data_IF_519721797371
#
_entry.id   IF_519721797371
#
_cell.length_a   1.000
_cell.length_b   1.000
_cell.length_c   1.000
_cell.angle_alpha   90.00
_cell.angle_beta   90.00
_cell.angle_gamma   90.00
#
_symmetry.space_group_name_H-M   'P 1'
#
loop_
_entity.id
_entity.type
_entity.pdbx_description
1 polymer ?
#
# COMPACT_ATOMS: atom_id res chain seq x y z
N UNK A 1 -32.74 -11.44 24.50
CA UNK A 1 -31.52 -10.80 24.03
C UNK A 1 -30.17 -10.91 23.76
N UNK A 2 -29.45 -11.38 22.99
CA UNK A 2 -28.36 -11.95 23.19
C UNK A 2 -27.35 -10.87 22.27
N UNK A 3 -26.51 -10.00 22.97
CA UNK A 3 -26.39 -9.08 22.79
C UNK A 3 -24.73 -9.39 22.00
N UNK A 4 -25.11 -9.27 20.38
CA UNK A 4 -24.16 -9.27 19.76
C UNK A 4 -22.59 -8.22 19.94
N UNK A 5 -21.89 -9.00 20.18
CA UNK A 5 -20.67 -8.52 20.84
C UNK A 5 -19.78 -8.34 19.11
N UNK A 6 -20.06 -6.68 18.79
CA UNK A 6 -18.50 -6.17 17.55
C UNK A 6 -17.55 -6.40 17.63
N UNK A 7 -16.77 -7.32 17.39
CA UNK A 7 -15.51 -7.55 17.07
C UNK A 7 -14.75 -6.46 16.73
N UNK A 8 -14.01 -5.42 17.99
CA UNK A 8 -13.93 -4.12 17.30
C UNK A 8 -12.20 -4.82 16.46
N UNK A 9 -12.38 -4.55 15.25
CA UNK A 9 -11.09 -5.44 14.27
C UNK A 9 -9.89 -4.66 15.06
N UNK A 10 -8.85 -5.58 15.05
CA UNK A 10 -7.73 -4.68 15.65
C UNK A 10 -6.94 -3.36 14.82
N UNK A 11 -7.10 -2.22 15.21
CA UNK A 11 -5.79 -1.43 14.39
C UNK A 11 -4.80 -1.83 13.04
N UNK A 12 -5.32 -1.42 11.79
CA UNK A 12 -4.30 -2.16 11.05
C UNK A 12 -5.10 -3.50 10.05
N UNK A 13 -6.08 -4.04 10.02
CA UNK A 13 -7.00 -4.32 9.94
C UNK A 13 -7.88 -3.93 9.10
N UNK A 14 -7.32 -3.00 7.51
CA UNK A 14 -8.07 -2.32 6.99
C UNK A 14 -9.07 -3.27 6.10
N UNK A 15 -9.95 -2.84 6.17
CA UNK A 15 -10.88 -3.60 4.60
C UNK A 15 -9.95 -3.85 3.46
N UNK A 16 -10.23 -4.79 3.02
CA UNK A 16 -9.62 -5.51 1.91
C UNK A 16 -10.06 -4.55 0.67
N UNK A 17 -9.13 -3.76 -0.30
CA UNK A 17 -9.43 -2.75 -1.30
C UNK A 17 -10.15 -3.97 -2.01
N UNK A 18 -11.60 -3.05 -2.71
CA UNK A 18 -12.42 -3.51 -3.61
C UNK A 18 -12.16 -3.89 -5.13
N UNK A 19 -10.78 -4.08 -4.97
CA UNK A 19 -10.06 -4.42 -6.64
C UNK A 19 -10.16 -5.65 -7.12
N UNK A 20 -10.80 -6.31 -6.56
CA UNK A 20 -11.17 -8.02 -6.76
C UNK A 20 -9.92 -8.82 -7.33
N UNK A 21 -8.98 -8.01 -6.15
CA UNK A 21 -7.25 -8.67 -6.12
C UNK A 21 -7.33 -10.21 -5.11
N UNK A 22 -7.33 -11.66 -5.89
CA UNK A 22 -7.68 -12.65 -5.02
C UNK A 22 -6.34 -13.26 -4.50
N UNK A 23 -5.20 -13.40 -4.99
CA UNK A 23 -3.77 -13.89 -4.61
C UNK A 23 -2.66 -11.98 -3.86
N UNK A 24 -3.34 -12.01 -2.70
CA UNK A 24 -2.77 -11.12 -2.14
C UNK A 24 -1.83 -11.61 -0.68
N UNK A 25 -0.70 -11.77 -0.66
CA UNK A 25 -0.21 -11.29 0.17
C UNK A 25 -0.22 -10.51 1.49
N UNK A 26 -0.17 -10.93 2.67
CA UNK A 26 -0.01 -9.26 3.82
C UNK A 26 0.96 -9.27 4.40
N UNK A 27 1.64 -8.02 4.09
CA UNK A 27 3.32 -7.51 4.47
C UNK A 27 3.26 -6.25 5.28
N UNK A 28 3.86 -6.19 6.53
CA UNK A 28 4.31 -5.33 7.09
C UNK A 28 5.07 -4.34 6.99
N UNK A 29 5.22 -3.19 6.69
CA UNK A 29 6.49 -2.32 5.97
C UNK A 29 6.33 -0.87 6.49
N UNK A 30 7.73 -0.33 6.91
CA UNK A 30 7.38 1.09 7.41
C UNK A 30 7.96 1.79 7.17
N UNK A 31 7.02 2.93 6.03
CA UNK A 31 6.93 4.26 5.57
C UNK A 31 6.56 5.70 6.03
N UNK A 32 7.41 6.25 5.84
CA UNK A 32 7.57 7.69 6.18
C UNK A 32 6.36 8.32 5.45
N UNK A 33 5.36 9.91 6.63
CA UNK A 33 4.30 10.42 6.36
C UNK A 33 4.70 10.95 5.06
N UNK A 34 5.23 11.48 4.16
CA UNK A 34 5.45 11.96 3.02
C UNK A 34 4.76 10.52 2.25
N UNK A 35 5.69 9.25 1.99
CA UNK A 35 5.20 8.28 1.00
C UNK A 35 3.70 8.02 1.60
N UNK A 36 3.45 7.62 2.56
CA UNK A 36 1.65 7.47 3.08
C UNK A 36 0.84 8.27 2.11
N UNK A 37 1.44 9.28 1.89
CA UNK A 37 0.20 10.64 1.80
C UNK A 37 -0.12 10.29 0.43
N UNK A 38 1.00 10.12 -0.33
CA UNK A 38 1.13 9.98 -2.06
C UNK A 38 0.13 8.65 -2.31
N UNK A 39 0.59 7.22 -1.69
CA UNK A 39 0.30 6.11 -1.83
C UNK A 39 -1.34 5.99 -1.20
N UNK A 40 -1.86 6.43 -0.26
CA UNK A 40 -3.06 6.79 -0.81
C UNK A 40 -4.01 7.75 -1.18
N UNK A 41 -3.30 8.95 -2.05
CA UNK A 41 -3.83 9.99 -2.86
C UNK A 41 -3.91 8.80 -3.94
N UNK A 42 -3.02 8.18 -4.82
CA UNK A 42 -3.29 7.24 -6.12
C UNK A 42 -4.00 6.15 -5.80
N UNK A 43 -4.30 5.40 -3.90
CA UNK A 43 -5.53 4.37 -3.72
C UNK A 43 -6.79 5.28 -3.62
N UNK A 44 -6.96 6.09 -3.59
CA UNK A 44 -8.45 7.27 -3.19
C UNK A 44 -8.78 6.58 -2.06
N UNK A 45 -7.62 7.36 -1.08
CA UNK A 45 -8.14 6.78 0.70
C UNK A 45 -7.44 5.05 1.17
N UNK A 46 -6.92 4.52 0.14
CA UNK A 46 -6.46 3.13 0.27
C UNK A 46 -5.66 2.97 0.08
N UNK A 47 -4.28 2.28 1.42
CA UNK A 47 -2.76 2.58 0.95
C UNK A 47 -2.38 1.40 0.21
N UNK A 48 -3.26 0.09 0.38
CA UNK A 48 -3.15 -1.45 0.14
C UNK A 48 -3.52 -1.05 -2.00
N UNK A 49 -3.97 -0.28 -1.84
CA UNK A 49 -4.59 -0.07 -3.32
C UNK A 49 -3.83 0.95 -3.74
N UNK A 50 -3.30 1.64 -3.00
CA UNK A 50 -2.25 2.86 -3.63
C UNK A 50 -1.06 2.04 -3.65
N UNK A 51 -0.18 1.21 -3.09
CA UNK A 51 0.56 0.74 -3.58
C UNK A 51 0.83 -0.32 -4.78
N UNK A 52 -0.38 -0.88 -4.89
CA UNK A 52 -0.88 -2.09 -6.32
C UNK A 52 -0.71 -1.16 -7.34
N UNK A 53 -1.49 -0.07 -7.54
CA UNK A 53 -1.74 0.66 -8.54
C UNK A 53 -0.53 1.77 -8.91
N UNK A 54 0.10 2.21 -7.85
CA UNK A 54 1.79 2.63 -8.04
C UNK A 54 2.73 1.67 -8.69
N UNK A 55 2.81 0.09 -7.96
CA UNK A 55 3.65 -0.59 -8.87
C UNK A 55 2.90 -1.12 -10.39
N UNK A 56 1.48 -1.34 -10.44
CA UNK A 56 1.23 -1.20 -11.96
C UNK A 56 1.59 -0.40 -12.35
N UNK A 57 1.79 0.83 -12.41
CA UNK A 57 2.12 2.27 -13.36
C UNK A 57 3.82 1.92 -13.72
N UNK A 58 4.68 1.28 -12.47
CA UNK A 58 5.96 1.47 -12.73
C UNK A 58 6.15 0.04 -13.65
N UNK A 59 5.67 -1.14 -13.40
CA UNK A 59 5.62 -2.09 -14.36
C UNK A 59 5.24 -1.61 -15.82
N UNK A 60 4.22 -0.88 -16.09
CA UNK A 60 4.20 -0.43 -17.71
C UNK A 60 4.86 0.24 -18.34
N UNK A 61 5.39 1.56 -17.56
CA UNK A 61 6.46 2.66 -17.74
C UNK A 61 7.77 1.82 -17.44
N UNK A 62 8.01 0.76 -17.44
CA UNK A 62 9.44 0.00 -17.66
C UNK A 62 10.31 0.83 -16.63
N UNK A 63 9.95 1.24 -15.43
CA UNK A 63 10.48 2.08 -14.59
C UNK A 63 10.65 1.28 -13.01
N UNK A 64 11.48 -0.23 -13.75
CA UNK A 64 11.68 -1.45 -12.63
C UNK A 64 13.23 -1.19 -12.27
N UNK A 65 13.95 0.07 -12.60
CA UNK A 65 15.38 0.13 -11.87
C UNK A 65 15.46 -0.82 -10.88
N UNK A 66 16.71 -1.44 -10.58
CA UNK A 66 16.93 -1.65 -9.71
C UNK A 66 17.92 -0.75 -8.88
N UNK A 67 17.19 -0.83 -7.34
CA UNK A 67 17.91 0.00 -6.18
C UNK A 67 19.03 0.48 -6.72
N UNK A 68 19.98 1.07 -6.22
CA UNK A 68 21.54 1.17 -5.97
C UNK A 68 21.67 2.48 -4.84
N UNK A 69 22.49 2.23 -4.06
CA UNK A 69 22.71 3.25 -2.89
C UNK A 69 23.28 4.53 -3.51
N UNK A 70 23.93 4.48 -4.82
CA UNK A 70 24.77 5.20 -5.81
C UNK A 70 23.83 6.78 -6.40
N UNK A 71 22.86 5.95 -6.92
CA UNK A 71 21.74 6.46 -7.20
C UNK A 71 20.65 7.49 -6.63
N UNK A 72 20.31 6.62 -4.89
CA UNK A 72 19.77 7.20 -4.30
C UNK A 72 20.40 8.37 -3.31
N UNK A 73 21.52 8.70 -3.05
CA UNK A 73 22.34 9.22 -2.17
C UNK A 73 22.70 10.29 -3.42
N UNK A 74 22.62 10.59 -4.64
CA UNK A 74 22.64 10.89 -5.54
C UNK A 74 21.73 12.43 -5.78
N UNK A 75 20.51 11.71 -5.26
CA UNK A 75 18.66 12.23 -5.15
C UNK A 75 18.55 13.40 -3.77
N UNK A 76 20.04 13.65 -2.97
CA UNK A 76 19.44 14.28 -1.78
C UNK A 76 20.34 15.54 -2.09
#
# INVERSE_FOLDING_TARGET
MEERLIKRRAPGAGVKAADGATQVERRNVMIDPVGVRVLEKIGGGNLSLGVREAARRLWESGDTAKFTKNRHEARK
#
